data_IF_374432758118
#
_entry.id   IF_374432758118
#
_cell.length_a   1.000
_cell.length_b   1.000
_cell.length_c   1.000
_cell.angle_alpha   90.00
_cell.angle_beta   90.00
_cell.angle_gamma   90.00
#
_symmetry.space_group_name_H-M   'P 1'
#
loop_
_entity.id
_entity.type
_entity.pdbx_description
1 polymer ?
#
# COMPACT_ATOMS: atom_id res chain seq x y z
N UNK A 1 15.52 5.54 5.69
CA UNK A 1 15.22 4.68 4.47
C UNK A 1 15.41 3.65 5.03
N UNK A 2 16.04 2.53 5.45
CA UNK A 2 15.26 1.22 6.34
C UNK A 2 14.28 0.83 7.17
N UNK A 3 14.28 1.96 7.65
CA UNK A 3 12.53 1.86 8.65
C UNK A 3 11.59 2.23 7.94
N UNK A 4 11.75 2.66 6.81
CA UNK A 4 10.55 2.81 6.03
C UNK A 4 10.51 1.45 5.26
N UNK A 5 11.44 0.82 4.06
CA UNK A 5 11.62 -0.09 3.74
C UNK A 5 11.13 -1.42 4.48
N UNK A 6 10.96 -1.46 6.01
CA UNK A 6 11.02 -2.47 6.59
C UNK A 6 9.14 -2.20 7.08
N UNK A 7 9.00 -1.03 7.26
CA UNK A 7 7.82 -0.50 7.40
C UNK A 7 6.54 -1.14 6.45
N UNK A 8 7.10 -0.50 4.78
CA UNK A 8 6.58 -1.00 3.65
C UNK A 8 6.49 -2.63 3.59
N UNK A 9 7.80 -3.56 3.81
CA UNK A 9 7.27 -4.95 3.64
C UNK A 9 6.34 -5.45 4.37
N UNK A 10 6.14 -5.12 5.63
CA UNK A 10 5.29 -5.42 6.59
C UNK A 10 3.89 -5.54 6.12
N UNK A 11 3.69 -4.05 5.93
CA UNK A 11 2.13 -3.82 5.37
C UNK A 11 2.01 -4.71 3.41
N UNK A 12 3.17 -4.67 2.93
CA UNK A 12 2.90 -5.62 1.74
C UNK A 12 2.65 -6.84 2.00
N UNK A 13 3.47 -7.92 3.12
CA UNK A 13 2.92 -9.08 3.11
C UNK A 13 1.85 -9.18 3.79
N UNK A 14 1.68 -8.28 4.69
CA UNK A 14 0.18 -8.03 5.47
C UNK A 14 -1.04 -8.53 4.39
N UNK A 15 -1.15 -7.99 3.21
CA UNK A 15 -1.80 -7.25 2.12
C UNK A 15 -1.97 -8.25 1.28
N UNK A 16 -0.71 -9.44 1.17
CA UNK A 16 -0.55 -10.44 0.68
C UNK A 16 -0.98 -11.91 1.47
N UNK A 17 -0.99 -11.72 2.70
CA UNK A 17 -1.63 -12.62 3.69
C UNK A 17 -3.05 -12.67 4.01
N UNK A 18 -3.64 -11.59 3.64
CA UNK A 18 -4.93 -11.58 3.70
C UNK A 18 -5.81 -11.81 2.44
N UNK A 19 -4.93 -11.63 0.99
CA UNK A 19 -6.11 -11.93 -0.25
C UNK A 19 -5.91 -13.60 -0.18
N UNK A 20 -4.65 -14.14 0.59
CA UNK A 20 -5.02 -15.52 0.73
C UNK A 20 -5.47 -16.23 1.34
N UNK A 21 -5.92 -15.42 2.39
CA UNK A 21 -7.02 -15.93 3.14
C UNK A 21 -8.28 -15.69 2.71
N UNK A 22 -9.01 -15.15 1.64
CA UNK A 22 -9.91 -14.58 1.19
C UNK A 22 -10.30 -15.72 0.44
N UNK A 23 -11.94 -16.24 0.67
CA UNK A 23 -12.39 -17.35 0.06
C UNK A 23 -13.54 -17.63 -1.41
N UNK A 24 -13.18 -16.08 -1.90
CA UNK A 24 -13.64 -15.69 -3.22
C UNK A 24 -12.41 -15.49 -4.05
N UNK A 25 -11.51 -16.50 -5.14
CA UNK A 25 -10.59 -16.13 -6.24
C UNK A 25 -10.98 -15.00 -7.14
N UNK A 26 -12.38 -15.08 -7.42
CA UNK A 26 -12.59 -13.78 -7.77
C UNK A 26 -12.54 -12.28 -7.72
N UNK A 27 -12.68 -12.21 -6.70
CA UNK A 27 -12.71 -11.20 -5.98
C UNK A 27 -10.94 -10.71 -5.25
N UNK A 28 -10.02 -11.86 -5.14
CA UNK A 28 -8.66 -11.48 -5.46
C UNK A 28 -8.36 -10.90 -6.96
N UNK A 29 -8.89 -11.05 -7.75
CA UNK A 29 -8.50 -10.99 -9.19
C UNK A 29 -8.62 -9.47 -9.47
N UNK A 30 -9.73 -9.31 -9.31
CA UNK A 30 -10.35 -7.84 -9.39
C UNK A 30 -9.55 -6.82 -8.25
N UNK A 31 -8.81 -7.38 -7.53
CA UNK A 31 -8.21 -5.98 -6.51
C UNK A 31 -6.68 -6.16 -7.19
N UNK A 32 -6.32 -7.21 -7.74
CA UNK A 32 -5.14 -7.07 -8.41
C UNK A 32 -4.74 -6.21 -9.88
N UNK A 33 -6.36 -6.64 -10.54
CA UNK A 33 -6.52 -5.83 -11.58
C UNK A 33 -6.18 -4.24 -10.77
N UNK A 34 -7.34 -3.84 -9.87
CA UNK A 34 -7.10 -2.57 -9.75
C UNK A 34 -5.42 -2.00 -9.16
N UNK A 35 -5.38 -3.11 -8.71
CA UNK A 35 -3.85 -2.32 -8.41
C UNK A 35 -2.73 -2.29 -9.20
N UNK A 36 -2.47 -3.28 -10.61
CA UNK A 36 -2.17 -2.91 -11.52
C UNK A 36 -2.80 -2.05 -12.27
N UNK A 37 -3.75 -1.25 -12.32
CA UNK A 37 -3.93 0.32 -13.21
C UNK A 37 -3.77 1.09 -12.13
N UNK A 38 -3.73 1.44 -11.01
CA UNK A 38 -3.32 1.92 -9.64
C UNK A 38 -2.43 2.62 -9.84
N UNK A 39 -0.91 1.31 -9.21
CA UNK A 39 0.31 1.07 -9.36
C UNK A 39 0.98 0.33 -10.10
N UNK A 40 0.67 -0.37 -11.26
CA UNK A 40 1.41 -0.96 -12.26
C UNK A 40 2.10 -2.33 -11.90
N UNK A 41 1.36 -2.88 -10.95
CA UNK A 41 2.02 -3.87 -9.69
C UNK A 41 0.55 -4.95 -9.31
N UNK A 42 0.33 -5.90 -9.56
CA UNK A 42 -0.75 -7.12 -9.27
C UNK A 42 -0.83 -6.80 -7.25
N UNK A 43 0.00 -6.55 -6.35
CA UNK A 43 0.47 -7.02 -5.06
C UNK A 43 0.67 -5.37 -4.69
N UNK A 44 0.10 -4.47 -5.77
CA UNK A 44 -0.17 -2.95 -4.72
C UNK A 44 1.21 -2.68 -4.95
N UNK A 45 1.47 -0.87 -4.45
CA UNK A 45 2.78 -0.25 -4.52
C UNK A 45 3.57 -0.65 -4.01
N UNK A 46 4.78 -0.77 -4.78
CA UNK A 46 6.15 -0.89 -4.91
C UNK A 46 6.73 0.06 -4.00
N UNK A 47 8.06 -0.22 -2.70
CA UNK A 47 8.38 0.93 -2.22
C UNK A 47 9.49 2.08 -3.14
N UNK A 48 9.62 1.65 -4.43
CA UNK A 48 10.08 2.53 -5.52
C UNK A 48 8.92 3.40 -5.76
N UNK A 49 7.58 2.70 -6.16
CA UNK A 49 6.73 3.87 -6.84
C UNK A 49 6.38 4.91 -5.37
N UNK A 50 5.96 4.81 -4.03
CA UNK A 50 5.72 5.03 -2.92
C UNK A 50 6.76 6.63 -3.18
N UNK A 51 8.05 5.85 -3.32
CA UNK A 51 9.13 7.15 -3.22
C UNK A 51 9.41 8.40 -4.71
N UNK A 52 8.87 7.74 -5.49
CA UNK A 52 8.68 8.88 -6.68
C UNK A 52 7.52 9.37 -6.92
N UNK A 53 6.60 8.55 -6.03
CA UNK A 53 4.90 9.57 -6.24
C UNK A 53 5.32 10.42 -4.74
N UNK A 54 6.07 10.67 -3.98
CA UNK A 54 6.04 11.41 -3.18
C UNK A 54 7.31 12.58 -3.37
N UNK A 55 8.14 11.92 -3.92
CA UNK A 55 9.56 13.02 -4.84
C UNK A 55 8.86 13.72 -5.85
N UNK A 56 7.81 13.30 -6.86
CA UNK A 56 6.85 14.35 -7.63
C UNK A 56 5.69 15.16 -7.11
N UNK A 57 5.76 14.65 -5.48
CA UNK A 57 5.00 15.34 -5.03
C UNK A 57 5.47 16.63 -4.07
N UNK A 58 6.90 16.52 -4.03
CA UNK A 58 7.69 17.95 -4.08
C UNK A 58 7.91 17.24 -2.42
N UNK A 59 8.14 16.69 -1.58
CA UNK A 59 8.91 16.01 -0.55
C UNK A 59 10.24 16.30 -0.35
N UNK A 60 10.63 16.04 0.61
CA UNK A 60 12.18 16.37 0.95
C UNK A 60 12.80 14.46 1.26
N UNK A 61 13.76 14.14 1.07
CA UNK A 61 14.08 13.42 1.36
C UNK A 61 14.06 12.24 2.31
N UNK A 62 13.79 12.94 3.36
CA UNK A 62 13.30 12.44 4.83
C UNK A 62 12.37 12.37 5.36
N UNK A 63 11.29 13.19 4.98
CA UNK A 63 9.72 13.50 4.81
C UNK A 63 9.37 12.30 3.54
N UNK A 64 10.02 11.71 2.83
CA UNK A 64 9.50 10.69 2.22
C UNK A 64 9.18 9.79 2.97
N UNK A 65 10.61 9.25 3.67
CA UNK A 65 10.59 8.05 4.36
C UNK A 65 9.16 7.82 5.71
N UNK A 66 9.37 9.22 6.57
CA UNK A 66 8.09 9.38 6.72
C UNK A 66 7.22 9.09 6.91
N UNK A 67 6.94 9.49 5.79
CA UNK A 67 5.27 9.29 4.88
C UNK A 67 4.74 8.27 4.82
N UNK A 68 6.00 7.27 4.47
CA UNK A 68 6.02 6.08 3.99
C UNK A 68 6.00 4.98 5.12
N UNK A 69 6.46 5.49 5.99
CA UNK A 69 6.31 4.75 7.43
C UNK A 69 4.66 5.01 8.18
N UNK A 70 4.60 6.33 8.16
CA UNK A 70 3.18 6.77 8.48
C UNK A 70 1.77 6.27 7.22
N UNK A 71 2.46 6.07 6.39
CA UNK A 71 1.28 5.41 5.30
C UNK A 71 1.25 3.90 5.62
N UNK A 72 1.80 3.42 6.55
CA UNK A 72 1.66 1.86 6.72
C UNK A 72 1.22 1.69 7.80
N UNK A 73 0.92 2.17 8.57
CA UNK A 73 -0.09 2.38 9.75
C UNK A 73 -1.54 2.71 9.37
N UNK A 74 -1.73 3.74 8.61
CA UNK A 74 -2.92 4.01 8.27
C UNK A 74 -3.94 2.94 7.74
N UNK A 75 -5.04 2.98 8.50
CA UNK A 75 -6.36 2.29 7.04
C UNK A 75 -7.25 3.00 6.56
N UNK A 76 -8.13 2.91 5.23
CA UNK A 76 -8.53 3.80 4.45
C UNK A 76 -9.45 4.00 5.44
N UNK A 77 -9.55 5.60 5.63
CA UNK A 77 -10.65 6.17 6.53
C UNK A 77 -12.30 6.29 5.60
N UNK A 78 -11.86 6.33 4.93
CA UNK A 78 -13.38 6.17 3.89
C UNK A 78 -13.96 4.67 3.69
N UNK A 79 -13.13 3.59 3.43
CA UNK A 79 -13.52 1.89 3.64
C UNK A 79 -14.12 2.12 5.43
N UNK A 80 -12.95 2.45 5.89
CA UNK A 80 -13.65 2.28 7.38
C UNK A 80 -15.46 3.06 8.03
N UNK A 81 -15.43 4.21 7.24
CA UNK A 81 -16.50 4.75 7.06
C UNK A 81 -17.73 4.14 6.67
N UNK A 82 -17.44 3.75 5.67
CA UNK A 82 -18.74 2.93 4.54
C UNK A 82 -18.78 1.36 5.07
N UNK A 83 -17.75 1.04 6.56
CA UNK A 83 -17.72 -0.09 7.10
C UNK A 83 -18.53 -0.09 8.47
N UNK A 84 -18.35 1.48 8.72
CA UNK A 84 -19.04 1.58 10.53
C UNK A 84 -17.62 0.64 11.60
N UNK A 85 -16.72 0.93 10.92
CA UNK A 85 -15.23 0.34 11.61
C UNK A 85 -14.53 1.89 12.01
#
# INVERSE_FOLDING_TARGET
>A
RERAEAAWHIRHEARLEARAMMANPEEVELLRERDIAEYGNPDGPTFEFLVEKLKDAGFEEDAIYEAIIDGSYRTNAGVNRRLGI
#
